data_IF_973047945479
#
_entry.id   IF_973047945479
#
_cell.length_a   1.000
_cell.length_b   1.000
_cell.length_c   1.000
_cell.angle_alpha   90.00
_cell.angle_beta   90.00
_cell.angle_gamma   90.00
#
_symmetry.space_group_name_H-M   'P 1'
#
loop_
_entity.id
_entity.type
_entity.pdbx_description
1 polymer ?
#
# COMPACT_ATOMS: atom_id res chain seq x y z
N UNK A 1 -9.76 1.64 55.29
CA UNK A 1 -9.33 0.69 55.00
C UNK A 1 -10.03 -0.14 53.19
N UNK A 2 -11.43 -0.33 53.23
CA UNK A 2 -12.48 -0.16 52.78
C UNK A 2 -11.93 0.62 51.28
N UNK A 3 -12.01 2.10 51.30
CA UNK A 3 -12.16 2.79 50.52
C UNK A 3 -10.69 3.15 49.44
N UNK A 4 -9.30 2.61 50.17
CA UNK A 4 -8.61 2.48 49.70
C UNK A 4 -7.88 1.92 48.92
N UNK A 5 -8.63 0.35 49.12
CA UNK A 5 -8.75 -0.42 48.06
C UNK A 5 -9.07 -0.20 46.82
N UNK A 6 -10.63 0.55 46.60
CA UNK A 6 -11.25 1.20 45.74
C UNK A 6 -11.02 1.55 45.39
N UNK A 7 -10.35 2.73 45.62
CA UNK A 7 -8.82 3.94 45.15
C UNK A 7 -7.74 2.99 44.28
N UNK A 8 -7.19 1.77 44.32
CA UNK A 8 -5.98 1.45 44.27
C UNK A 8 -7.11 0.34 42.75
N UNK A 9 -8.30 -0.15 42.47
CA UNK A 9 -8.81 -0.83 41.92
C UNK A 9 -9.33 0.61 40.73
N UNK A 10 -9.93 1.50 41.21
CA UNK A 10 -10.27 2.16 40.09
C UNK A 10 -8.98 2.93 39.25
N UNK A 11 -7.73 3.31 39.92
CA UNK A 11 -6.41 3.51 39.43
C UNK A 11 -5.82 2.31 38.86
N UNK A 12 -6.39 1.02 38.94
CA UNK A 12 -5.59 0.25 37.54
C UNK A 12 -6.75 0.28 36.55
N UNK A 13 -7.89 -0.05 37.08
CA UNK A 13 -9.23 0.56 35.36
C UNK A 13 -8.70 1.11 34.40
N UNK A 14 -8.07 2.26 35.48
CA UNK A 14 -7.98 3.63 34.44
C UNK A 14 -6.80 3.68 33.68
N UNK A 15 -5.49 2.62 34.31
CA UNK A 15 -4.66 2.21 33.50
C UNK A 15 -4.92 1.72 32.70
N UNK A 16 -5.37 0.54 32.93
CA UNK A 16 -6.00 -0.22 31.98
C UNK A 16 -6.18 -0.22 30.74
N UNK A 17 -7.44 0.92 30.64
CA UNK A 17 -8.52 1.22 29.64
C UNK A 17 -7.19 2.72 29.26
N UNK A 18 -6.57 3.10 29.70
CA UNK A 18 -5.54 3.93 29.02
C UNK A 18 -4.45 3.64 27.66
N UNK A 19 -3.63 2.40 28.53
CA UNK A 19 -3.05 1.41 27.52
C UNK A 19 -3.63 0.59 26.54
N UNK A 20 -5.33 0.35 26.90
CA UNK A 20 -6.13 -0.39 25.62
C UNK A 20 -6.32 0.84 25.05
N UNK A 21 -6.39 2.00 25.01
CA UNK A 21 -6.57 3.14 24.02
C UNK A 21 -5.23 3.80 23.35
N UNK A 22 -4.32 3.60 23.94
CA UNK A 22 -2.74 3.66 23.51
C UNK A 22 -2.67 2.91 22.66
N UNK A 23 -2.81 1.42 22.70
CA UNK A 23 -2.48 0.50 21.74
C UNK A 23 -3.43 0.68 19.85
N UNK A 24 -4.32 0.89 20.60
CA UNK A 24 -5.52 0.82 19.61
C UNK A 24 -5.33 2.51 18.57
N UNK A 25 -4.95 3.25 19.20
CA UNK A 25 -4.35 4.42 18.52
C UNK A 25 -2.94 4.70 17.97
N UNK A 26 -1.68 3.68 18.34
CA UNK A 26 -0.71 3.47 17.87
C UNK A 26 -1.04 2.34 16.58
N UNK A 27 -2.20 1.48 17.27
CA UNK A 27 -2.63 0.43 15.66
C UNK A 27 -3.15 0.92 14.59
N UNK A 28 -3.95 2.47 14.79
CA UNK A 28 -4.93 2.85 13.30
C UNK A 28 -3.33 4.24 13.09
N UNK A 29 -2.38 4.19 13.87
CA UNK A 29 -1.08 5.23 13.35
C UNK A 29 -0.68 4.85 12.05
N UNK A 30 -0.10 3.40 12.85
CA UNK A 30 0.31 2.49 11.56
C UNK A 30 -0.16 1.95 10.55
N UNK A 31 -1.80 1.59 10.83
CA UNK A 31 -2.53 1.68 9.40
C UNK A 31 -2.51 2.80 8.30
N UNK A 32 -2.51 4.14 8.39
CA UNK A 32 -2.53 5.31 8.20
C UNK A 32 -1.37 5.54 7.35
N UNK A 33 -0.67 5.19 8.19
CA UNK A 33 1.33 5.19 7.89
C UNK A 33 1.29 4.22 6.58
N UNK A 34 1.11 3.21 6.75
CA UNK A 34 0.86 2.00 5.82
C UNK A 34 0.07 2.08 4.27
N UNK A 35 -0.97 3.05 4.52
CA UNK A 35 -1.47 3.25 3.47
C UNK A 35 -1.19 4.42 2.52
N UNK A 36 -0.12 5.46 3.59
CA UNK A 36 0.39 6.72 2.93
C UNK A 36 1.67 5.82 2.26
N UNK A 37 2.17 4.79 2.35
CA UNK A 37 3.22 4.17 1.85
C UNK A 37 2.86 3.35 0.70
N UNK A 38 1.66 2.76 0.68
CA UNK A 38 1.61 2.29 -0.75
C UNK A 38 0.99 2.99 -1.60
N UNK A 39 0.11 4.12 -1.36
CA UNK A 39 0.07 5.48 -2.65
C UNK A 39 1.35 6.18 -3.16
N UNK A 40 2.29 5.83 -2.56
CA UNK A 40 3.72 6.31 -2.81
C UNK A 40 4.15 5.69 -4.63
N UNK A 41 4.25 4.53 -4.63
CA UNK A 41 4.31 3.72 -6.02
C UNK A 41 3.70 3.84 -6.65
N UNK A 42 1.97 4.50 -6.18
CA UNK A 42 0.79 4.24 -7.53
C UNK A 42 1.44 5.80 -8.36
N UNK A 43 1.57 6.47 -7.04
CA UNK A 43 1.68 7.87 -7.89
C UNK A 43 3.07 8.00 -8.94
N UNK A 44 4.27 7.76 -8.19
CA UNK A 44 5.29 7.46 -9.06
C UNK A 44 4.74 7.15 -10.54
N UNK A 45 4.65 5.79 -9.70
CA UNK A 45 4.47 4.61 -11.49
C UNK A 45 3.44 5.66 -12.54
N UNK A 46 2.55 6.02 -12.02
CA UNK A 46 1.42 7.13 -12.84
C UNK A 46 2.20 8.14 -13.48
N UNK A 47 3.08 9.26 -12.71
CA UNK A 47 3.61 9.95 -13.27
C UNK A 47 4.25 9.67 -14.45
N UNK A 48 5.36 8.94 -14.02
CA UNK A 48 6.34 8.32 -15.33
C UNK A 48 5.88 7.70 -16.34
N UNK A 49 4.28 6.84 -15.98
CA UNK A 49 3.58 6.79 -17.29
C UNK A 49 2.97 7.34 -18.42
N UNK A 50 2.58 8.29 -17.47
CA UNK A 50 1.57 9.72 -18.01
C UNK A 50 3.21 10.57 -19.19
N UNK A 51 4.31 10.53 -18.45
CA UNK A 51 4.53 11.40 -19.47
C UNK A 51 5.68 10.10 -20.16
N UNK A 52 5.65 8.94 -20.49
CA UNK A 52 6.56 8.45 -21.25
C UNK A 52 5.27 8.34 -22.13
N UNK A 53 4.13 8.36 -21.89
CA UNK A 53 3.07 8.25 -22.82
C UNK A 53 2.56 9.04 -24.30
N UNK A 54 2.94 10.60 -23.15
CA UNK A 54 2.94 11.82 -23.36
C UNK A 54 4.39 12.21 -24.62
N UNK A 55 5.60 11.86 -24.12
CA UNK A 55 7.22 11.38 -25.02
C UNK A 55 6.28 10.68 -26.71
N UNK A 56 6.11 9.55 -26.14
CA UNK A 56 5.82 8.59 -27.18
C UNK A 56 4.47 8.85 -28.33
N UNK A 57 3.42 9.35 -27.99
CA UNK A 57 2.71 10.66 -28.53
C UNK A 57 3.20 11.49 -29.31
N UNK A 58 4.29 12.38 -28.80
CA UNK A 58 4.85 13.17 -29.66
C UNK A 58 5.90 12.56 -30.49
N UNK A 59 6.88 11.32 -30.21
CA UNK A 59 7.56 11.21 -31.36
C UNK A 59 6.74 9.89 -32.72
N UNK A 60 5.39 9.61 -32.20
CA UNK A 60 4.80 9.52 -33.31
C UNK A 60 3.97 10.49 -33.97
N UNK A 61 3.96 11.45 -33.71
CA UNK A 61 3.47 13.03 -34.29
C UNK A 61 4.33 13.14 -35.32
N UNK A 62 6.18 13.39 -34.59
CA UNK A 62 7.53 13.14 -35.53
C UNK A 62 7.56 12.61 -36.37
N UNK A 63 7.05 11.59 -36.83
CA UNK A 63 7.35 10.47 -37.64
C UNK A 63 8.61 9.10 -37.32
N UNK A 64 8.92 9.53 -35.99
CA UNK A 64 10.14 8.75 -35.35
C UNK A 64 9.17 7.70 -34.91
N UNK A 65 8.61 6.72 -35.52
CA UNK A 65 8.08 5.17 -35.15
C UNK A 65 8.41 4.56 -34.41
N UNK A 66 10.15 3.98 -34.75
CA UNK A 66 11.24 3.12 -34.55
C UNK A 66 11.04 3.46 -33.09
N UNK A 67 11.62 4.48 -32.66
CA UNK A 67 11.82 5.00 -31.27
C UNK A 67 10.79 4.86 -30.30
N UNK A 68 9.30 5.47 -30.69
CA UNK A 68 7.95 5.14 -30.40
C UNK A 68 8.13 3.76 -29.82
N UNK A 69 8.54 2.87 -30.94
CA UNK A 69 8.26 1.55 -30.31
C UNK A 69 9.03 0.84 -29.25
N UNK A 70 10.02 1.20 -29.37
CA UNK A 70 11.39 1.00 -28.54
C UNK A 70 11.04 1.36 -26.98
N UNK A 71 10.13 3.12 -26.91
CA UNK A 71 9.78 3.43 -25.91
C UNK A 71 8.78 2.78 -24.76
N UNK A 72 7.67 2.35 -25.67
CA UNK A 72 6.41 1.75 -25.42
C UNK A 72 6.93 0.13 -24.61
N UNK A 73 7.73 -0.16 -24.68
CA UNK A 73 8.13 -1.38 -23.56
C UNK A 73 8.52 -0.72 -22.12
N UNK A 74 9.37 0.16 -22.17
CA UNK A 74 9.58 0.77 -20.77
C UNK A 74 8.03 1.28 -19.87
N UNK A 75 7.27 2.20 -21.13
CA UNK A 75 5.85 2.13 -20.75
C UNK A 75 5.43 1.08 -19.96
N UNK A 76 4.97 0.25 -20.83
CA UNK A 76 4.16 -1.21 -20.22
C UNK A 76 4.97 -1.14 -18.95
N UNK A 77 6.15 -1.74 -18.20
CA UNK A 77 6.57 -2.25 -17.32
C UNK A 77 6.16 -0.82 -16.05
N UNK A 78 6.30 0.58 -16.45
CA UNK A 78 5.34 1.26 -15.05
C UNK A 78 4.01 1.38 -15.19
N UNK A 79 3.45 1.35 -16.27
CA UNK A 79 1.96 0.58 -16.09
C UNK A 79 1.83 -0.81 -14.84
N UNK A 80 2.67 -2.31 -15.31
CA UNK A 80 2.56 -2.75 -14.62
C UNK A 80 3.00 -2.58 -13.12
N UNK A 81 3.70 -1.44 -12.77
CA UNK A 81 4.02 -0.63 -11.62
C UNK A 81 3.09 -0.62 -10.89
N UNK A 82 2.21 0.31 -11.78
CA UNK A 82 1.30 0.79 -11.15
C UNK A 82 -0.09 0.10 -11.01
N UNK A 83 -0.37 -0.88 -11.59
CA UNK A 83 -1.01 -2.01 -11.73
C UNK A 83 -0.89 -3.10 -10.45
N UNK A 84 0.38 -3.42 -9.87
CA UNK A 84 1.00 -3.81 -8.56
C UNK A 84 0.49 -3.12 -7.35
N UNK A 85 0.68 -2.11 -7.47
CA UNK A 85 0.56 -0.88 -6.72
C UNK A 85 -1.30 -0.66 -6.39
N UNK A 86 -1.92 -0.33 -6.97
CA UNK A 86 -3.52 -0.74 -7.03
C UNK A 86 -3.89 -2.19 -6.36
N UNK A 87 -3.72 -3.17 -7.36
CA UNK A 87 -3.91 -4.51 -6.67
C UNK A 87 -3.87 -4.21 -4.91
N UNK A 88 -2.62 -4.17 -4.83
CA UNK A 88 -2.33 -4.21 -3.07
C UNK A 88 -3.17 -3.04 -2.53
N UNK A 89 -3.71 -2.04 -3.22
CA UNK A 89 -4.24 -1.38 -2.25
C UNK A 89 -5.49 -1.66 -2.27
N UNK A 90 -6.51 -2.28 -3.16
CA UNK A 90 -7.42 -2.87 -3.61
C UNK A 90 -7.90 -4.12 -2.73
N UNK A 91 -6.44 -4.79 -2.62
CA UNK A 91 -6.76 -5.99 -1.63
C UNK A 91 -6.64 -5.54 -0.08
N UNK A 92 -5.96 -4.74 0.47
CA UNK A 92 -5.96 -4.35 1.50
C UNK A 92 -6.92 -3.87 2.08
N UNK A 93 -7.99 -3.02 0.91
CA UNK A 93 -9.30 -2.71 1.17
C UNK A 93 -10.43 -3.73 1.78
N UNK A 94 -10.33 -4.73 0.73
CA UNK A 94 -11.39 -6.10 1.05
C UNK A 94 -10.82 -6.73 2.35
N UNK A 95 -9.28 -7.07 2.83
CA UNK A 95 -9.01 -7.23 3.87
C UNK A 95 -9.91 -6.69 4.75
N UNK A 96 -9.57 -5.23 5.13
CA UNK A 96 -9.91 -4.52 6.05
C UNK A 96 -11.74 -4.55 6.19
N UNK A 97 -12.25 -4.52 4.88
CA UNK A 97 -14.08 -4.98 5.19
C UNK A 97 -14.00 -6.04 5.52
N UNK A 98 -13.11 -7.09 5.30
CA UNK A 98 -13.41 -8.76 5.99
C UNK A 98 -13.37 -8.93 7.05
N UNK A 99 -12.35 -8.04 7.92
CA UNK A 99 -11.91 -8.46 9.40
C UNK A 99 -12.91 -6.99 10.10
N UNK A 100 -13.49 -6.01 9.29
CA UNK A 100 -14.22 -5.47 10.19
C UNK A 100 -15.45 -5.72 10.58
N UNK A 101 -15.36 -6.46 11.25
CA UNK A 101 -16.61 -6.61 12.54
C UNK A 101 -16.85 -5.55 14.43
N UNK A 102 -18.35 -5.20 13.64
CA UNK A 102 -18.29 -4.10 14.46
C UNK A 102 -18.32 -4.44 16.07
N UNK A 103 -17.79 -3.62 16.41
CA UNK A 103 -17.86 -3.73 17.90
C UNK A 103 -19.01 -3.85 18.84
N UNK A 104 -19.65 -4.83 19.65
CA UNK A 104 -20.72 -5.15 20.03
C UNK A 104 -21.37 -4.10 21.17
N UNK A 105 -22.14 -3.13 20.71
CA UNK A 105 -22.85 -2.09 22.10
C UNK A 105 -24.17 -2.94 21.81
N UNK A 106 -23.87 -2.82 23.49
CA UNK A 106 -25.31 -3.87 23.79
C UNK A 106 -26.07 -5.20 24.36
N UNK A 107 -25.05 -6.38 23.57
CA UNK A 107 -25.13 -7.26 23.67
C UNK A 107 -24.83 -8.84 24.57
N UNK A 108 -22.95 -8.61 24.61
CA UNK A 108 -22.48 -9.31 25.54
C UNK A 108 -21.89 -10.11 25.15
N UNK A 109 -22.18 -10.69 24.14
CA UNK A 109 -21.58 -11.87 23.19
C UNK A 109 -20.73 -11.32 21.49
N UNK A 110 -19.80 -10.81 22.39
CA UNK A 110 -18.27 -10.63 20.39
C UNK A 110 -18.23 -12.13 19.70
N UNK A 111 -18.46 -11.95 18.84
CA UNK A 111 -18.52 -12.91 17.67
C UNK A 111 -16.97 -12.82 17.63
N UNK A 112 -16.20 -14.17 18.48
CA UNK A 112 -15.10 -13.96 18.30
C UNK A 112 -14.82 -14.17 16.95
N UNK A 113 -13.69 -13.20 16.66
CA UNK A 113 -12.53 -13.47 15.13
C UNK A 113 -12.66 -14.81 15.15
N UNK A 114 -12.89 -15.87 13.94
CA UNK A 114 -12.75 -16.80 13.67
C UNK A 114 -10.79 -17.33 13.19
N UNK A 115 -10.27 -17.90 13.93
CA UNK A 115 -9.00 -17.84 13.78
C UNK A 115 -8.10 -17.78 12.86
N UNK A 116 -9.23 -18.75 12.00
CA UNK A 116 -8.78 -18.90 10.64
C UNK A 116 -8.91 -17.22 9.59
N UNK A 117 -9.87 -16.73 9.99
CA UNK A 117 -9.71 -15.08 9.54
C UNK A 117 -8.67 -14.03 9.27
N UNK A 118 -8.02 -14.38 10.43
CA UNK A 118 -6.64 -13.74 11.15
C UNK A 118 -5.76 -14.45 10.28
N UNK A 119 -5.80 -15.69 10.35
CA UNK A 119 -4.57 -16.02 9.54
C UNK A 119 -4.47 -15.76 7.79
N UNK A 120 -5.93 -15.95 7.33
CA UNK A 120 -5.74 -14.94 6.03
C UNK A 120 -5.56 -13.67 6.14
N UNK A 121 -5.97 -13.14 6.71
CA UNK A 121 -5.99 -11.55 6.82
C UNK A 121 -3.97 -11.02 6.65
N UNK A 122 -2.92 -12.00 8.28
CA UNK A 122 -1.81 -12.03 7.48
C UNK A 122 -1.00 -12.12 6.53
N UNK A 123 -1.85 -13.45 5.89
CA UNK A 123 -1.06 -13.83 4.31
C UNK A 123 -1.75 -13.01 3.14
N UNK A 124 -2.52 -12.35 3.14
CA UNK A 124 -2.93 -11.00 2.32
C UNK A 124 -2.34 -10.20 2.60
N UNK A 125 -1.91 -9.41 4.02
CA UNK A 125 -1.28 -8.53 4.16
C UNK A 125 0.18 -8.50 3.54
N UNK A 126 1.18 -9.53 3.57
CA UNK A 126 2.38 -10.22 3.21
C UNK A 126 2.41 -10.24 1.52
N UNK A 127 1.27 -10.91 0.80
CA UNK A 127 1.35 -10.55 -0.31
C UNK A 127 1.18 -9.44 -0.66
N UNK A 128 0.42 -8.26 -0.22
CA UNK A 128 -0.02 -6.69 -0.76
C UNK A 128 1.72 -6.05 -0.64
N UNK A 129 2.44 -6.61 0.50
CA UNK A 129 3.81 -5.73 0.71
C UNK A 129 4.42 -6.33 -0.24
N UNK A 130 4.81 -7.48 -0.86
CA UNK A 130 5.45 -7.86 -1.95
C UNK A 130 5.11 -7.38 -3.17
N UNK A 131 3.80 -7.15 -3.40
CA UNK A 131 3.11 -6.66 -4.64
C UNK A 131 3.94 -5.00 -4.82
N UNK A 132 3.89 -4.13 -3.18
CA UNK A 132 4.14 -2.64 -3.00
C UNK A 132 5.88 -3.05 -3.14
N UNK A 133 6.87 -3.84 -3.20
CA UNK A 133 8.27 -4.05 -3.27
C UNK A 133 8.35 -4.28 -4.60
N UNK A 134 7.82 -4.85 -5.32
CA UNK A 134 7.51 -5.35 -6.96
C UNK A 134 7.56 -4.27 -7.55
N UNK A 135 6.45 -3.31 -6.89
CA UNK A 135 6.37 -2.08 -8.11
C UNK A 135 7.25 -1.22 -7.74
N UNK A 136 8.11 -1.03 -6.62
CA UNK A 136 9.46 0.00 -6.33
C UNK A 136 10.75 -0.64 -7.35
N UNK A 137 10.73 -1.99 -7.06
CA UNK A 137 11.54 -2.37 -8.00
C UNK A 137 11.67 -2.20 -9.12
N UNK A 138 9.97 -2.73 -10.12
CA UNK A 138 9.88 -2.43 -11.44
C UNK A 138 10.18 -0.72 -11.62
N UNK A 139 9.73 0.41 -11.11
CA UNK A 139 10.01 1.62 -11.05
C UNK A 139 11.30 2.47 -11.12
N UNK A 140 12.21 1.38 -10.39
CA UNK A 140 13.59 1.54 -10.48
C UNK A 140 14.48 0.71 -11.14
N UNK A 141 14.24 -0.52 -11.80
CA UNK A 141 14.44 -1.13 -13.05
C UNK A 141 14.07 -0.65 -14.16
N UNK A 142 12.83 0.08 -14.57
CA UNK A 142 12.57 0.97 -16.00
C UNK A 142 13.27 2.22 -15.88
N UNK A 143 12.90 2.73 -15.08
CA UNK A 143 13.85 4.22 -14.77
C UNK A 143 15.56 4.00 -15.08
N UNK A 144 16.35 2.92 -14.75
CA UNK A 144 17.81 2.88 -15.08
C UNK A 144 18.20 2.55 -16.67
N UNK A 145 17.10 1.46 -16.89
CA UNK A 145 17.06 0.62 -18.43
C UNK A 145 16.26 2.13 -19.84
N UNK A 146 15.65 2.97 -18.93
CA UNK A 146 15.49 3.96 -19.55
C UNK A 146 16.23 5.23 -19.45
N UNK A 147 16.91 5.50 -18.91
CA UNK A 147 18.02 6.01 -18.73
C UNK A 147 19.51 5.79 -19.52
N UNK A 148 19.66 4.64 -19.57
CA UNK A 148 20.53 3.58 -20.53
C UNK A 148 20.30 3.76 -21.82
N UNK A 149 18.90 3.80 -22.19
CA UNK A 149 18.99 4.35 -23.31
C UNK A 149 18.90 5.12 -24.18
N UNK A 150 18.13 6.38 -23.27
CA UNK A 150 18.12 7.85 -23.77
C UNK A 150 20.09 7.93 -24.51
N UNK A 151 20.90 7.44 -23.52
CA UNK A 151 22.11 7.69 -23.43
C UNK A 151 22.94 6.85 -24.52
N UNK A 152 22.31 5.57 -24.60
CA UNK A 152 23.14 5.15 -26.00
C UNK A 152 22.24 5.58 -27.10
N UNK A 153 21.26 5.90 -27.87
CA UNK A 153 20.77 7.16 -28.34
C UNK A 153 21.17 7.86 -28.79
N UNK A 154 21.83 8.89 -27.66
CA UNK A 154 22.54 10.19 -28.07
C UNK A 154 23.79 10.02 -28.63
N UNK A 155 24.60 8.96 -28.78
CA UNK A 155 25.61 8.74 -28.85
C UNK A 155 26.09 7.72 -30.25
N UNK A 156 24.61 7.53 -30.63
CA UNK A 156 24.84 6.91 -32.14
C UNK A 156 23.75 7.72 -32.74
#
# INVERSE_FOLDING_TARGET
MAEDKDLNNSLKIEQEKYYYNLNIESFKALLESGKNAMRAPMLINSGASIAMLTFITKLMADENISLAKDLSLYLALYVIGVFCAAVSYGITYFTQLYNYKVVEKLTGKIKVYDRKSQTIGKRINIISMILVFASFTLFAYSSLKFYCFIQSYQIS
#
